data_IF_639696111350
#
_entry.id   IF_639696111350
#
_cell.length_a   1.000
_cell.length_b   1.000
_cell.length_c   1.000
_cell.angle_alpha   90.00
_cell.angle_beta   90.00
_cell.angle_gamma   90.00
#
_symmetry.space_group_name_H-M   'P 1'
#
loop_
_entity.id
_entity.type
_entity.pdbx_description
1 polymer ?
#
# COMPACT_ATOMS: atom_id res chain seq x y z
N UNK A 1 -2.86 -35.81 -23.25
CA UNK A 1 -1.80 -35.28 -23.18
C UNK A 1 -2.73 -33.59 -22.36
N UNK A 2 -3.30 -33.21 -23.27
CA UNK A 2 -4.00 -31.43 -22.56
C UNK A 2 -4.36 -31.37 -21.44
N UNK A 3 -5.28 -32.50 -21.03
CA UNK A 3 -6.13 -32.51 -19.96
C UNK A 3 -4.99 -32.99 -18.30
N UNK A 4 -4.03 -33.78 -18.67
CA UNK A 4 -3.23 -34.23 -17.40
C UNK A 4 -2.35 -32.38 -17.13
N UNK A 5 -2.27 -32.20 -18.24
CA UNK A 5 -1.59 -30.11 -17.76
C UNK A 5 -2.51 -29.27 -17.22
N UNK A 6 -4.00 -29.48 -17.23
CA UNK A 6 -4.69 -28.83 -17.06
C UNK A 6 -5.19 -29.15 -15.75
N UNK A 7 -5.03 -30.73 -15.36
CA UNK A 7 -5.08 -31.12 -13.61
C UNK A 7 -4.04 -30.33 -13.38
N UNK A 8 -2.57 -30.58 -13.72
CA UNK A 8 -1.56 -29.87 -13.18
C UNK A 8 -1.48 -28.51 -12.41
N UNK A 9 -2.29 -27.54 -13.98
CA UNK A 9 -2.32 -26.34 -13.25
C UNK A 9 -3.54 -25.84 -12.62
N UNK A 10 -4.45 -26.49 -12.60
CA UNK A 10 -5.59 -26.59 -11.37
C UNK A 10 -4.82 -26.70 -10.04
N UNK A 11 -3.94 -27.71 -9.92
CA UNK A 11 -3.06 -28.11 -8.42
C UNK A 11 -2.13 -27.20 -8.30
N UNK A 12 -1.76 -26.57 -9.10
CA UNK A 12 -0.62 -25.34 -8.82
C UNK A 12 -1.49 -24.11 -8.38
N UNK A 13 -2.43 -24.02 -8.55
CA UNK A 13 -3.74 -22.66 -8.91
C UNK A 13 -4.08 -23.03 -7.14
N UNK A 14 -4.48 -24.40 -6.53
CA UNK A 14 -4.93 -24.07 -5.55
C UNK A 14 -3.89 -24.36 -4.89
N UNK A 15 -2.59 -25.12 -4.53
CA UNK A 15 -1.46 -24.67 -4.45
C UNK A 15 -1.32 -23.42 -4.19
N UNK A 16 -1.26 -22.32 -4.68
CA UNK A 16 -1.16 -21.28 -5.09
C UNK A 16 -1.99 -20.31 -4.14
N UNK A 17 -3.72 -20.53 -4.40
CA UNK A 17 -4.50 -19.96 -3.44
C UNK A 17 -4.73 -20.40 -1.87
N UNK A 18 -3.93 -21.32 -1.76
CA UNK A 18 -4.10 -22.02 -0.29
C UNK A 18 -2.87 -21.16 0.22
N UNK A 19 -1.62 -20.97 -0.61
CA UNK A 19 -0.20 -20.25 0.42
C UNK A 19 -0.96 -18.80 0.61
N UNK A 20 -1.91 -18.27 -0.36
CA UNK A 20 -1.86 -16.79 -0.42
C UNK A 20 -2.89 -17.21 0.80
N UNK A 21 -3.71 -17.59 1.00
CA UNK A 21 -4.92 -17.58 1.69
C UNK A 21 -4.49 -17.95 3.25
N UNK A 22 -3.35 -18.73 3.47
CA UNK A 22 -2.58 -19.09 4.53
C UNK A 22 -2.41 -18.21 5.50
N UNK A 23 -1.12 -17.14 4.28
CA UNK A 23 -0.78 -15.72 5.21
C UNK A 23 -2.17 -15.08 5.67
N UNK A 24 -3.43 -15.21 5.01
CA UNK A 24 -4.28 -14.37 5.68
C UNK A 24 -4.96 -15.12 7.04
N UNK A 25 -4.78 -16.43 6.81
CA UNK A 25 -5.60 -17.49 8.24
C UNK A 25 -4.68 -17.11 9.35
N UNK A 26 -2.96 -16.81 8.97
CA UNK A 26 -2.61 -16.86 9.80
C UNK A 26 -2.18 -15.75 10.57
N UNK A 27 -3.41 -14.64 10.38
CA UNK A 27 -3.25 -13.42 10.60
C UNK A 27 -4.86 -13.41 11.64
N UNK A 28 -5.37 -14.20 11.51
CA UNK A 28 -6.84 -14.74 12.23
C UNK A 28 -6.53 -15.00 13.24
N UNK A 29 -5.10 -16.32 13.49
CA UNK A 29 -4.83 -17.15 13.90
C UNK A 29 -3.84 -16.27 15.13
N UNK A 30 -3.09 -15.86 14.77
CA UNK A 30 -2.69 -15.20 15.73
C UNK A 30 -3.01 -13.87 16.46
N UNK A 31 -4.27 -13.56 16.25
CA UNK A 31 -5.40 -12.74 16.77
C UNK A 31 -5.94 -13.53 18.64
N UNK A 32 -6.33 -14.85 17.08
CA UNK A 32 -6.76 -15.95 18.53
C UNK A 32 -5.45 -16.16 19.76
N UNK A 33 -4.68 -16.82 18.66
CA UNK A 33 -3.44 -16.92 20.03
C UNK A 33 -2.96 -15.64 21.03
N UNK A 34 -3.20 -14.77 20.49
CA UNK A 34 -2.68 -13.37 21.10
C UNK A 34 -3.47 -13.38 22.28
N UNK A 35 -5.09 -13.90 22.32
CA UNK A 35 -5.64 -13.94 23.59
C UNK A 35 -5.85 -15.17 24.44
N UNK A 36 -4.78 -16.26 23.85
CA UNK A 36 -4.78 -17.51 24.41
C UNK A 36 -3.41 -18.24 24.80
N UNK A 37 -2.16 -17.23 24.64
CA UNK A 37 -0.97 -17.46 24.92
C UNK A 37 0.03 -15.58 25.53
N UNK A 38 -1.05 -15.75 27.09
CA UNK A 38 -0.54 -15.17 27.96
C UNK A 38 0.79 -16.00 28.41
N UNK A 39 0.77 -17.54 28.08
CA UNK A 39 1.57 -18.45 28.57
C UNK A 39 2.05 -19.27 26.99
N UNK A 40 3.57 -19.76 27.03
CA UNK A 40 3.88 -20.48 26.10
C UNK A 40 4.75 -19.98 24.96
N UNK A 41 6.29 -19.77 25.46
CA UNK A 41 7.08 -19.18 24.65
C UNK A 41 7.63 -19.78 23.50
N UNK A 42 7.48 -19.16 22.30
CA UNK A 42 8.75 -19.27 21.41
C UNK A 42 9.33 -20.60 20.67
N UNK A 43 8.70 -20.90 19.21
CA UNK A 43 9.68 -21.12 18.57
C UNK A 43 9.51 -21.39 17.02
N UNK A 44 10.83 -20.17 16.77
CA UNK A 44 10.76 -20.29 14.67
C UNK A 44 12.41 -20.87 14.54
N UNK A 45 12.38 -21.78 14.02
CA UNK A 45 13.76 -22.03 13.60
C UNK A 45 13.89 -22.86 12.31
N UNK A 46 13.00 -24.13 11.97
CA UNK A 46 13.30 -24.58 11.18
C UNK A 46 12.79 -23.94 9.27
N UNK A 47 12.28 -22.63 9.62
CA UNK A 47 11.33 -22.45 8.24
C UNK A 47 12.14 -21.02 7.40
N UNK A 48 13.60 -20.70 7.73
CA UNK A 48 14.53 -20.03 7.51
C UNK A 48 15.46 -20.14 6.14
N UNK A 49 16.15 -21.32 6.52
CA UNK A 49 17.42 -21.96 6.28
C UNK A 49 17.10 -22.54 4.79
N UNK A 50 15.73 -22.60 4.48
CA UNK A 50 15.82 -23.17 2.62
C UNK A 50 15.35 -21.85 2.00
N UNK A 51 14.94 -20.80 2.60
CA UNK A 51 14.42 -19.87 2.28
C UNK A 51 15.65 -18.50 1.54
N UNK A 52 16.28 -18.61 2.83
CA UNK A 52 18.19 -18.29 2.13
C UNK A 52 18.53 -18.81 1.47
N UNK A 53 18.67 -20.12 1.00
CA UNK A 53 19.60 -20.30 0.30
C UNK A 53 18.53 -20.57 -1.40
N UNK A 54 17.41 -20.44 -1.29
CA UNK A 54 16.86 -20.10 -2.84
C UNK A 54 17.12 -18.53 -3.01
N UNK A 55 17.02 -17.67 -2.25
CA UNK A 55 17.06 -16.27 -2.28
C UNK A 55 18.27 -15.76 -2.77
N UNK A 56 19.50 -16.02 -2.24
CA UNK A 56 21.26 -15.87 -2.42
C UNK A 56 21.03 -16.18 -3.77
N UNK A 57 20.58 -17.05 -4.72
CA UNK A 57 20.87 -18.02 -5.64
C UNK A 57 20.26 -17.03 -7.08
N UNK A 58 18.92 -16.19 -6.25
CA UNK A 58 18.11 -15.60 -7.42
C UNK A 58 18.36 -14.47 -7.34
N UNK A 59 19.40 -13.83 -6.74
CA UNK A 59 20.12 -12.32 -6.26
C UNK A 59 21.00 -12.30 -7.32
N UNK A 60 21.49 -12.99 -7.55
CA UNK A 60 22.91 -13.34 -8.42
C UNK A 60 23.01 -12.47 -9.63
N UNK A 61 21.73 -11.94 -10.45
CA UNK A 61 21.39 -11.47 -11.48
C UNK A 61 21.25 -9.75 -10.96
N UNK A 62 22.22 -9.01 -11.98
CA UNK A 62 22.30 -7.96 -11.95
C UNK A 62 21.06 -6.85 -11.88
N UNK A 63 20.18 -7.16 -12.75
CA UNK A 63 18.94 -6.53 -13.26
C UNK A 63 17.46 -7.16 -12.10
N UNK A 64 17.98 -8.35 -11.69
CA UNK A 64 17.03 -8.66 -10.18
C UNK A 64 17.25 -7.77 -8.91
N UNK A 65 18.59 -7.55 -8.95
CA UNK A 65 19.11 -6.88 -7.43
C UNK A 65 18.54 -5.04 -7.09
N UNK A 66 18.26 -4.40 -8.43
CA UNK A 66 17.65 -3.41 -8.39
C UNK A 66 16.23 -3.42 -8.23
N UNK A 67 15.30 -5.12 -9.11
CA UNK A 67 13.89 -4.74 -9.17
C UNK A 67 13.49 -5.10 -7.64
N UNK A 68 14.02 -6.35 -6.70
CA UNK A 68 14.41 -6.66 -5.51
C UNK A 68 14.17 -5.11 -4.56
N UNK A 69 15.63 -4.61 -4.64
CA UNK A 69 15.39 -3.46 -3.80
C UNK A 69 14.62 -2.36 -3.76
N UNK A 70 13.45 -2.10 -5.16
CA UNK A 70 12.12 -1.30 -5.53
C UNK A 70 11.50 -1.90 -4.68
N UNK A 71 11.37 -3.09 -4.73
CA UNK A 71 9.96 -3.77 -4.47
C UNK A 71 10.11 -4.19 -2.69
N UNK A 72 11.45 -4.36 -2.16
CA UNK A 72 11.46 -4.46 -0.78
C UNK A 72 11.55 -2.99 -0.21
N UNK A 73 12.39 -1.98 -0.85
CA UNK A 73 11.62 -1.07 -0.43
C UNK A 73 10.27 0.09 -0.21
N UNK A 74 9.22 -0.55 -1.26
CA UNK A 74 7.99 -0.41 -1.27
C UNK A 74 7.33 -0.83 -0.44
N UNK A 75 7.88 -2.45 -0.15
CA UNK A 75 7.52 -3.31 1.34
C UNK A 75 7.71 -3.08 2.56
N UNK A 76 8.82 -2.44 2.76
CA UNK A 76 9.10 -2.15 3.87
C UNK A 76 8.72 -1.21 4.61
N UNK A 77 7.96 -0.11 3.62
CA UNK A 77 7.22 0.95 4.47
C UNK A 77 5.96 -0.02 4.90
N UNK A 78 5.56 -0.81 4.71
CA UNK A 78 4.34 -1.35 5.17
C UNK A 78 4.33 -2.19 6.75
N UNK A 79 5.36 -2.05 7.32
CA UNK A 79 5.89 -2.87 8.75
C UNK A 79 5.87 -3.95 8.56
N UNK A 80 6.23 -4.53 7.29
CA UNK A 80 6.12 -6.16 7.35
C UNK A 80 7.82 -6.71 7.60
N UNK A 81 8.04 -7.78 8.63
CA UNK A 81 9.52 -8.28 9.14
C UNK A 81 10.17 -8.54 7.32
N UNK A 82 11.50 -8.06 7.02
CA UNK A 82 12.09 -8.29 6.05
C UNK A 82 12.00 -9.60 4.88
N UNK A 83 11.76 -10.73 5.91
CA UNK A 83 11.78 -12.36 5.96
C UNK A 83 10.32 -12.53 5.13
N UNK A 84 9.81 -11.90 5.33
CA UNK A 84 8.00 -12.01 4.67
C UNK A 84 7.51 -11.45 3.59
N UNK A 85 8.43 -9.60 3.43
CA UNK A 85 8.70 -9.72 2.14
C UNK A 85 9.71 -10.32 0.85
N UNK A 86 10.37 -10.89 1.20
CA UNK A 86 10.87 -11.81 0.65
C UNK A 86 10.16 -12.92 -0.05
N UNK A 87 9.42 -13.51 0.91
CA UNK A 87 8.53 -14.85 0.34
C UNK A 87 7.15 -13.95 -0.25
N UNK A 88 6.94 -12.95 -0.24
CA UNK A 88 5.17 -12.16 -0.88
C UNK A 88 5.68 -11.90 -2.13
N UNK A 89 7.40 -11.04 -2.25
CA UNK A 89 8.31 -11.02 -3.34
C UNK A 89 8.00 -12.40 -4.95
N UNK A 90 8.96 -13.06 -3.83
CA UNK A 90 9.17 -15.12 -4.79
C UNK A 90 7.53 -14.94 -5.21
N UNK A 91 6.76 -15.22 -4.32
CA UNK A 91 5.60 -15.80 -4.59
C UNK A 91 5.24 -14.67 -6.10
N UNK A 92 4.78 -13.54 -5.63
CA UNK A 92 4.04 -12.54 -6.48
C UNK A 92 4.78 -12.26 -7.56
N UNK A 93 6.15 -12.34 -7.71
CA UNK A 93 7.09 -11.92 -8.87
C UNK A 93 7.31 -12.69 -9.25
N UNK A 94 7.45 -14.33 -9.12
CA UNK A 94 7.82 -15.41 -9.44
C UNK A 94 7.19 -16.47 -10.28
N UNK A 95 6.15 -17.05 -9.31
CA UNK A 95 5.26 -17.49 -9.24
C UNK A 95 3.96 -17.66 -10.55
N UNK A 96 3.72 -16.36 -10.23
CA UNK A 96 2.47 -15.40 -11.14
C UNK A 96 2.95 -15.24 -12.59
N UNK A 97 4.08 -14.78 -13.10
CA UNK A 97 4.10 -14.85 -14.50
C UNK A 97 4.71 -16.15 -15.17
N UNK A 98 5.81 -17.14 -14.55
CA UNK A 98 5.83 -18.02 -14.52
C UNK A 98 4.52 -19.35 -14.63
N UNK A 99 3.65 -18.71 -13.87
CA UNK A 99 2.60 -19.94 -14.41
C UNK A 99 1.83 -19.10 -15.80
N UNK A 100 1.55 -17.93 -15.57
CA UNK A 100 1.00 -16.76 -17.02
C UNK A 100 1.19 -17.68 -18.03
N UNK A 101 3.08 -17.66 -18.26
CA UNK A 101 3.63 -18.24 -18.76
C UNK A 101 3.22 -19.76 -19.77
N UNK A 102 3.44 -20.23 -18.54
CA UNK A 102 3.09 -22.02 -19.11
C UNK A 102 1.06 -22.23 -19.84
N UNK A 103 0.93 -21.39 -19.25
CA UNK A 103 -0.58 -21.01 -19.19
C UNK A 103 -0.97 -21.10 -21.05
N UNK A 104 -0.01 -19.61 -21.36
CA UNK A 104 -0.14 -18.97 -22.61
C UNK A 104 0.44 -19.96 -23.41
N UNK A 105 1.93 -20.81 -23.22
CA UNK A 105 2.08 -22.10 -23.78
C UNK A 105 1.30 -22.46 -24.19
N UNK A 106 0.60 -23.37 -22.95
CA UNK A 106 -0.83 -24.18 -23.42
C UNK A 106 -2.01 -23.98 -24.19
N UNK A 107 -2.35 -22.47 -24.46
CA UNK A 107 -3.51 -22.18 -24.92
C UNK A 107 -3.19 -21.74 -26.28
N UNK A 108 -2.16 -21.03 -26.72
CA UNK A 108 -1.92 -20.33 -27.82
C UNK A 108 -0.05 -20.34 -28.25
N UNK A 109 0.39 -21.25 -27.81
CA UNK A 109 1.76 -21.61 -28.26
C UNK A 109 2.71 -20.61 -27.76
N UNK A 110 3.78 -20.24 -28.45
CA UNK A 110 5.10 -19.48 -28.19
C UNK A 110 4.70 -17.84 -28.04
N UNK A 111 4.00 -17.41 -28.75
CA UNK A 111 3.66 -16.17 -28.89
C UNK A 111 2.40 -15.88 -28.01
N UNK A 112 1.29 -16.95 -27.37
CA UNK A 112 0.86 -16.66 -26.36
C UNK A 112 1.21 -16.66 -24.64
N UNK A 113 2.19 -17.83 -24.96
CA UNK A 113 3.30 -17.91 -23.95
C UNK A 113 4.02 -16.63 -23.41
N UNK A 114 4.41 -15.72 -24.41
CA UNK A 114 5.49 -14.27 -24.74
C UNK A 114 4.42 -13.34 -23.75
N UNK A 115 3.12 -13.13 -24.95
CA UNK A 115 2.29 -12.09 -24.14
C UNK A 115 1.62 -11.98 -23.03
N UNK A 116 0.86 -13.46 -22.31
CA UNK A 116 0.89 -13.56 -20.69
C UNK A 116 1.46 -13.44 -20.06
N UNK A 117 3.46 -14.04 -20.56
CA UNK A 117 4.38 -13.51 -19.73
C UNK A 117 4.80 -11.93 -19.32
N UNK A 118 4.60 -11.76 -20.10
CA UNK A 118 5.17 -9.84 -20.32
C UNK A 118 3.64 -9.41 -19.56
N UNK A 119 2.42 -9.77 -19.85
CA UNK A 119 1.08 -8.97 -19.03
C UNK A 119 1.49 -9.67 -17.25
N UNK A 120 2.15 -10.79 -17.08
CA UNK A 120 2.14 -11.43 -15.50
C UNK A 120 2.75 -10.68 -14.65
N UNK A 121 4.12 -10.14 -15.57
CA UNK A 121 5.23 -9.51 -15.13
C UNK A 121 4.48 -7.92 -14.73
N UNK A 122 4.33 -7.50 -15.67
CA UNK A 122 4.00 -5.90 -15.34
C UNK A 122 2.62 -6.10 -14.56
N UNK A 123 1.61 -6.70 -14.24
CA UNK A 123 0.59 -6.82 -13.54
C UNK A 123 1.10 -6.98 -12.24
N UNK A 124 1.98 -8.06 -12.01
CA UNK A 124 2.30 -8.23 -10.18
C UNK A 124 3.50 -6.93 -10.26
N UNK A 125 4.10 -6.31 -10.84
CA UNK A 125 5.00 -5.22 -10.34
C UNK A 125 3.96 -4.00 -10.31
N UNK A 126 3.09 -3.68 -10.79
CA UNK A 126 1.82 -2.99 -10.78
C UNK A 126 0.92 -3.40 -9.49
N UNK A 127 0.50 -4.66 -8.87
CA UNK A 127 -0.12 -5.01 -8.05
C UNK A 127 0.21 -4.21 -6.78
N UNK A 128 1.78 -4.82 -6.54
CA UNK A 128 2.80 -4.62 -4.95
C UNK A 128 2.87 -3.02 -5.23
N UNK A 129 3.02 -2.23 -5.92
CA UNK A 129 2.85 -0.85 -6.17
C UNK A 129 2.36 -0.16 -5.82
N UNK A 130 0.82 -0.62 -6.37
CA UNK A 130 -0.71 -0.32 -5.46
C UNK A 130 -0.75 -0.59 -4.23
N UNK A 131 -0.40 -1.48 -3.65
CA UNK A 131 -0.31 -1.65 -2.26
C UNK A 131 0.53 -0.86 -1.22
N UNK A 132 1.58 -0.34 -2.02
CA UNK A 132 2.31 0.37 -0.89
C UNK A 132 2.22 1.92 -1.10
N UNK A 133 1.35 1.88 -2.60
CA UNK A 133 1.22 3.44 -2.54
C UNK A 133 -0.57 3.30 -1.41
N UNK A 134 -1.15 2.23 -1.41
CA UNK A 134 -1.87 2.29 -0.32
C UNK A 134 -2.07 2.68 0.83
N UNK A 135 -0.93 1.98 1.42
CA UNK A 135 -0.09 1.41 2.43
C UNK A 135 0.34 3.38 3.23
N UNK A 136 1.19 3.97 2.25
CA UNK A 136 1.88 4.66 2.55
C UNK A 136 0.70 5.94 2.39
N UNK A 137 -0.48 5.94 1.78
CA UNK A 137 -1.65 6.72 2.15
C UNK A 137 -2.37 6.70 3.13
N UNK A 138 -2.26 5.43 3.98
CA UNK A 138 -2.86 5.27 5.42
C UNK A 138 -1.95 5.62 6.18
N UNK A 139 -0.89 5.17 6.58
CA UNK A 139 0.46 5.79 7.38
C UNK A 139 0.36 7.07 7.05
N UNK A 140 0.12 7.80 6.19
CA UNK A 140 -0.05 9.31 5.73
C UNK A 140 -1.37 10.04 6.86
N UNK A 141 -2.64 9.51 7.17
CA UNK A 141 -3.41 9.36 7.86
C UNK A 141 -3.21 9.71 8.76
N UNK A 142 -2.27 8.66 8.95
CA UNK A 142 -2.26 8.29 10.61
C UNK A 142 -1.24 8.62 11.31
N UNK A 143 -0.37 9.39 10.82
CA UNK A 143 0.60 10.47 10.83
C UNK A 143 -0.19 12.10 11.60
N UNK A 144 -1.27 12.19 10.80
CA UNK A 144 -1.78 13.65 11.38
C UNK A 144 -2.41 13.37 12.61
N UNK A 145 -2.85 11.94 12.59
CA UNK A 145 -3.33 11.57 13.80
C UNK A 145 -2.16 11.66 15.09
N UNK A 146 -0.96 10.97 15.18
CA UNK A 146 -0.01 11.13 15.62
C UNK A 146 0.76 12.88 15.97
N UNK A 147 0.72 13.42 14.87
CA UNK A 147 1.11 14.58 14.88
C UNK A 147 0.32 15.34 15.96
N UNK A 148 -1.22 15.33 15.92
CA UNK A 148 -2.24 15.72 17.01
C UNK A 148 -1.96 15.29 18.23
N UNK A 149 -1.78 14.00 18.43
CA UNK A 149 -1.57 13.43 19.59
C UNK A 149 -0.10 14.32 20.33
N UNK A 150 0.92 14.58 19.26
CA UNK A 150 2.55 14.94 20.40
C UNK A 150 1.83 16.03 19.67
N UNK A 151 1.44 17.32 19.26
CA UNK A 151 1.22 18.23 19.35
C UNK A 151 0.93 18.33 21.24
N UNK A 152 -0.69 17.83 21.63
CA UNK A 152 -1.01 18.11 22.57
C UNK A 152 -0.23 17.39 23.50
N UNK A 153 0.78 16.19 23.68
CA UNK A 153 1.65 16.13 24.72
C UNK A 153 2.62 17.08 25.21
N UNK A 154 3.05 17.57 24.15
CA UNK A 154 4.01 18.70 24.04
C UNK A 154 3.67 19.91 24.67
N UNK A 155 2.37 20.14 24.65
CA UNK A 155 1.37 21.24 25.24
C UNK A 155 1.65 21.46 25.99
N UNK A 156 1.04 19.66 26.93
CA UNK A 156 1.74 19.52 28.03
C UNK A 156 2.56 19.36 28.87
N UNK A 157 3.46 19.95 28.33
CA UNK A 157 5.26 20.12 28.68
C UNK A 157 5.95 18.53 28.39
N UNK A 158 5.50 17.86 27.88
CA UNK A 158 6.17 16.17 28.07
C UNK A 158 7.17 16.50 26.58
N UNK A 159 8.40 16.13 27.23
CA UNK A 159 9.60 15.84 26.09
C UNK A 159 9.09 15.28 24.95
N UNK A 160 9.61 15.45 23.92
CA UNK A 160 9.54 14.52 22.62
C UNK A 160 9.68 13.23 23.11
N UNK A 161 10.77 12.45 23.72
CA UNK A 161 10.92 11.35 23.78
C UNK A 161 9.86 10.83 24.27
N UNK A 162 9.40 11.86 25.53
CA UNK A 162 8.34 10.97 26.43
C UNK A 162 6.65 10.64 25.41
N UNK A 163 6.85 12.09 24.69
CA UNK A 163 5.60 11.93 23.74
C UNK A 163 5.26 11.10 23.18
N UNK A 164 6.38 10.78 22.29
CA UNK A 164 6.67 9.15 21.80
C UNK A 164 6.26 7.84 22.00
N UNK A 165 6.95 8.14 23.40
CA UNK A 165 6.87 7.12 24.16
C UNK A 165 5.17 6.51 24.85
N UNK A 166 4.41 7.29 24.83
CA UNK A 166 3.25 7.31 25.62
C UNK A 166 2.62 6.84 23.91
N UNK A 167 2.49 8.36 22.82
CA UNK A 167 1.97 8.03 21.78
C UNK A 167 1.91 6.50 21.31
N UNK A 168 3.53 5.72 21.49
CA UNK A 168 3.14 4.34 20.85
C UNK A 168 2.46 3.48 22.08
N UNK A 169 2.15 3.84 22.93
CA UNK A 169 1.23 3.09 24.16
C UNK A 169 -0.35 3.11 23.51
N UNK A 170 -0.48 4.63 23.94
CA UNK A 170 -2.06 5.22 23.25
C UNK A 170 -2.63 5.19 21.84
N UNK A 171 -1.73 5.45 21.55
CA UNK A 171 -2.46 5.31 19.59
C UNK A 171 -2.35 4.23 19.05
N UNK A 172 -1.36 3.25 19.25
CA UNK A 172 -1.57 2.08 18.70
C UNK A 172 -2.62 1.96 18.16
N UNK A 173 -4.10 1.86 18.47
CA UNK A 173 -5.22 1.22 17.74
C UNK A 173 -5.61 2.20 17.01
N UNK A 174 -5.15 3.43 17.14
CA UNK A 174 -5.72 4.60 15.77
C UNK A 174 -4.35 4.76 14.83
N UNK A 175 -2.92 4.19 14.98
CA UNK A 175 -1.95 4.54 14.81
C UNK A 175 -1.28 3.27 13.96
N UNK A 176 -1.94 2.13 13.61
CA UNK A 176 -1.45 0.53 13.41
C UNK A 176 -0.81 0.64 12.57
N UNK A 177 -0.39 1.41 11.13
CA UNK A 177 0.82 1.15 10.21
C UNK A 177 1.76 1.80 10.86
N UNK A 178 1.60 2.49 11.54
CA UNK A 178 3.14 3.70 12.61
C UNK A 178 3.67 2.82 13.66
N UNK A 179 2.77 2.24 14.35
CA UNK A 179 3.01 1.65 15.21
C UNK A 179 4.19 1.15 15.38
N UNK A 180 5.05 0.10 14.39
CA UNK A 180 6.36 -0.64 14.58
C UNK A 180 7.41 0.71 14.05
N UNK A 181 7.03 2.05 13.61
CA UNK A 181 7.91 2.82 13.62
C UNK A 181 8.20 3.84 14.75
N UNK A 182 7.25 3.88 15.72
CA UNK A 182 7.30 4.24 17.01
C UNK A 182 8.15 3.30 18.09
N UNK A 183 7.64 2.15 18.00
CA UNK A 183 8.61 1.65 18.34
C UNK A 183 10.37 1.11 18.58
N UNK A 184 10.52 1.03 17.27
CA UNK A 184 11.82 1.53 16.38
C UNK A 184 12.21 2.57 17.20
N UNK A 185 11.90 4.11 17.34
CA UNK A 185 12.33 4.89 17.49
C UNK A 185 12.76 4.74 18.96
N UNK A 186 11.61 4.45 20.22
CA UNK A 186 11.61 4.05 21.24
C UNK A 186 12.74 3.36 21.53
N UNK A 187 12.94 2.65 20.94
CA UNK A 187 13.97 1.25 21.41
C UNK A 187 15.52 2.37 20.90
N UNK A 188 15.48 3.01 19.87
CA UNK A 188 16.77 3.45 19.47
C UNK A 188 17.25 4.28 20.79
N UNK A 189 15.94 5.38 21.00
CA UNK A 189 16.22 6.49 22.02
C UNK A 189 16.80 5.67 23.36
N UNK A 190 15.80 4.32 23.72
CA UNK A 190 16.83 3.86 25.07
C UNK A 190 17.58 3.23 25.02
N UNK A 191 18.28 3.23 23.67
CA UNK A 191 19.67 2.44 23.55
C UNK A 191 21.08 3.47 23.50
N UNK A 192 19.84 5.10 23.62
CA UNK A 192 20.94 5.94 23.83
C UNK A 192 21.70 6.89 22.51
N UNK A 193 20.50 6.57 21.35
CA UNK A 193 20.96 6.95 20.26
C UNK A 193 20.68 8.09 19.56
N UNK A 194 21.54 9.04 19.25
CA UNK A 194 21.55 10.20 18.68
C UNK A 194 20.11 10.72 18.18
N UNK A 195 19.51 11.61 19.17
CA UNK A 195 17.48 11.88 18.31
C UNK A 195 17.84 12.32 17.47
N UNK A 196 18.62 13.09 16.55
CA UNK A 196 18.25 13.38 15.26
C UNK A 196 18.67 12.54 14.19
N UNK A 197 19.56 11.65 14.53
CA UNK A 197 19.28 9.99 13.55
C UNK A 197 18.23 9.30 13.88
N UNK A 198 17.47 9.02 15.25
CA UNK A 198 16.63 8.28 15.43
C UNK A 198 15.29 8.93 14.57
N UNK A 199 15.05 10.56 14.49
CA UNK A 199 14.47 11.15 13.91
C UNK A 199 14.44 11.05 12.54
N UNK A 200 15.47 10.77 11.98
CA UNK A 200 15.64 10.77 10.45
C UNK A 200 14.97 9.35 10.19
N UNK A 201 16.27 8.43 11.05
CA UNK A 201 15.29 6.67 10.84
C UNK A 201 13.58 6.65 10.55
N UNK A 202 12.79 7.70 11.85
CA UNK A 202 11.24 7.07 11.45
C UNK A 202 10.99 7.25 10.14
N UNK A 203 11.25 8.84 10.31
CA UNK A 203 10.83 9.94 8.72
C UNK A 203 11.85 9.49 7.51
N UNK A 204 12.23 8.23 7.28
CA UNK A 204 13.21 7.82 5.96
C UNK A 204 11.77 7.32 5.26
N UNK A 205 12.15 8.75 4.43
CA UNK A 205 11.31 8.54 3.06
C UNK A 205 10.21 9.01 2.87
N UNK A 206 10.76 9.68 1.86
CA UNK A 206 9.18 10.60 1.10
C UNK A 206 7.48 10.33 0.60
N UNK A 207 7.82 8.75 1.26
CA UNK A 207 6.77 8.32 0.62
C UNK A 207 5.59 8.61 1.76
N UNK A 208 5.72 9.00 2.88
CA UNK A 208 4.83 9.39 4.12
C UNK A 208 5.07 11.06 4.12
N UNK A 209 4.71 11.92 3.50
CA UNK A 209 5.17 13.21 3.38
C UNK A 209 4.61 14.17 4.91
N UNK A 210 3.33 13.65 5.63
CA UNK A 210 3.41 14.14 6.81
C UNK A 210 3.95 13.91 7.88
N UNK A 211 4.67 12.26 7.94
CA UNK A 211 5.40 11.67 8.69
C UNK A 211 6.78 12.90 8.98
N UNK A 212 7.56 12.79 7.48
CA UNK A 212 8.49 13.33 7.14
C UNK A 212 8.95 14.85 7.10
N UNK A 213 7.65 15.50 7.13
CA UNK A 213 7.54 16.75 7.54
C UNK A 213 7.74 17.32 8.95
N UNK A 214 6.82 15.92 9.91
CA UNK A 214 6.58 16.02 11.07
C UNK A 214 7.99 15.97 11.97
N UNK A 215 8.67 14.83 11.39
CA UNK A 215 9.81 14.50 11.88
C UNK A 215 11.11 15.63 11.74
N UNK A 216 11.16 15.95 10.59
CA UNK A 216 11.73 17.40 10.40
C UNK A 216 11.84 18.76 10.96
N UNK A 217 10.90 18.84 12.02
CA UNK A 217 10.30 19.86 12.38
C UNK A 217 10.76 19.63 14.10
N UNK A 218 10.54 18.48 14.01
CA UNK A 218 10.71 17.60 15.45
C UNK A 218 12.68 17.96 15.76
N UNK A 219 12.96 17.43 14.23
CA UNK A 219 14.57 17.68 14.90
C UNK A 219 15.05 19.11 14.71
N UNK A 220 14.28 19.83 14.05
CA UNK A 220 14.69 21.38 14.08
C UNK A 220 14.38 22.15 15.09
N UNK A 221 13.47 21.64 16.31
CA UNK A 221 13.02 22.21 17.51
C UNK A 221 13.64 22.04 18.27
N UNK A 222 14.61 22.96 18.96
CA UNK A 222 15.30 22.68 20.36
C UNK A 222 14.84 22.13 21.16
N UNK A 223 15.05 22.04 22.31
CA UNK A 223 14.41 21.62 23.68
C UNK A 223 13.74 22.45 24.32
N UNK A 224 13.17 23.71 23.22
CA UNK A 224 12.18 24.68 23.62
C UNK A 224 10.81 24.44 23.33
N UNK A 225 10.02 24.40 23.98
CA UNK A 225 8.80 23.62 23.08
C UNK A 225 7.81 24.40 23.22
N UNK A 226 7.44 25.58 23.52
CA UNK A 226 6.21 26.46 23.14
C UNK A 226 6.40 26.90 21.31
N UNK A 227 6.95 27.02 20.52
CA UNK A 227 7.27 27.39 18.93
C UNK A 227 6.98 26.17 18.44
N UNK A 228 7.49 25.06 18.64
CA UNK A 228 7.13 24.04 18.16
C UNK A 228 5.60 23.42 17.72
N UNK A 229 4.92 23.67 18.76
CA UNK A 229 3.66 23.11 18.69
C UNK A 229 2.73 23.93 18.14
N UNK A 230 2.93 25.01 18.00
CA UNK A 230 2.03 26.11 16.58
C UNK A 230 2.94 25.78 15.73
N UNK A 231 4.43 25.16 15.17
CA UNK A 231 4.41 24.25 13.73
C UNK A 231 3.59 23.69 13.48
N UNK A 232 3.77 22.11 14.66
CA UNK A 232 3.09 21.20 14.71
C UNK A 232 1.18 21.43 14.14
N UNK A 233 0.70 22.48 14.47
CA UNK A 233 -0.61 22.77 14.24
C UNK A 233 -0.33 23.45 12.92
N UNK A 234 0.63 24.12 12.49
CA UNK A 234 0.21 24.64 11.02
C UNK A 234 0.69 23.35 10.07
N UNK A 235 1.48 22.59 10.33
CA UNK A 235 1.29 21.22 9.90
C UNK A 235 0.15 20.08 9.66
N UNK A 236 -0.54 20.25 10.66
CA UNK A 236 -1.52 19.30 10.83
C UNK A 236 -2.97 19.68 9.49
N UNK A 237 -2.68 21.64 9.73
CA UNK A 237 -3.61 22.14 8.98
C UNK A 237 -3.40 21.97 7.80
N UNK A 238 -2.15 21.99 7.22
CA UNK A 238 -2.03 22.26 5.85
C UNK A 238 -2.01 20.40 5.56
N UNK A 239 -1.73 19.40 6.37
CA UNK A 239 -2.03 17.83 6.35
C UNK A 239 -3.38 17.97 5.70
N UNK A 240 -4.90 18.68 6.39
CA UNK A 240 -6.07 17.98 6.85
C UNK A 240 -6.65 18.88 5.43
N UNK A 241 -5.96 19.78 5.08
CA UNK A 241 -6.97 20.80 4.01
C UNK A 241 -5.86 19.94 2.55
N UNK A 242 -4.84 19.53 2.44
CA UNK A 242 -4.52 18.43 1.70
C UNK A 242 -5.66 17.15 1.23
N UNK A 243 -5.82 16.52 2.39
CA UNK A 243 -6.88 15.82 2.39
C UNK A 243 -8.05 15.77 1.50
N UNK A 244 -8.69 17.62 2.51
CA UNK A 244 -10.15 18.43 1.66
C UNK A 244 -9.62 18.67 0.37
N UNK A 245 -9.26 19.04 -0.31
CA UNK A 245 -9.00 19.34 -1.91
C UNK A 245 -8.70 17.71 -2.36
N UNK A 246 -8.37 16.80 -1.97
CA UNK A 246 -8.53 15.64 -2.58
C UNK A 246 -9.87 14.77 -2.79
N UNK A 247 -10.24 15.16 -1.55
CA UNK A 247 -11.78 14.48 -1.21
C UNK A 247 -12.58 15.69 -2.56
N UNK A 248 -12.62 16.93 -2.39
CA UNK A 248 -13.25 17.82 -3.30
C UNK A 248 -12.89 17.72 -5.29
N UNK A 249 -11.73 16.64 -5.08
CA UNK A 249 -11.29 16.05 -6.67
C UNK A 249 -11.96 15.39 -6.54
N UNK A 250 -12.45 14.29 -6.07
CA UNK A 250 -12.67 13.03 -6.15
C UNK A 250 -14.85 13.43 -6.27
N UNK A 251 -15.15 14.39 -5.44
CA UNK A 251 -16.54 14.63 -5.87
C UNK A 251 -16.51 14.99 -7.13
N UNK A 252 -16.04 16.73 -7.29
CA UNK A 252 -16.16 16.91 -8.62
C UNK A 252 -16.03 16.29 -9.76
N UNK A 253 -14.66 15.43 -10.11
CA UNK A 253 -14.95 14.25 -11.30
C UNK A 253 -16.10 13.53 -11.47
N UNK A 254 -16.79 12.93 -9.94
CA UNK A 254 -17.71 12.25 -9.88
C UNK A 254 -18.75 13.32 -10.59
N UNK A 255 -19.24 14.64 -10.01
CA UNK A 255 -20.03 15.48 -11.15
C UNK A 255 -19.87 16.28 -12.31
N UNK A 256 -18.38 15.98 -12.57
CA UNK A 256 -18.17 15.63 -14.50
C UNK A 256 -18.50 14.71 -15.49
N UNK A 257 -18.66 13.22 -14.45
CA UNK A 257 -19.32 12.49 -15.24
C UNK A 257 -20.37 12.03 -15.21
N UNK A 258 -21.01 12.83 -14.27
CA UNK A 258 -22.93 12.99 -14.52
C UNK A 258 -23.31 13.98 -15.63
N UNK A 259 -22.60 15.08 -15.90
CA UNK A 259 -23.07 16.16 -17.02
C UNK A 259 -22.99 15.19 -18.48
N UNK A 260 -21.37 14.73 -18.29
CA UNK A 260 -21.16 13.96 -19.82
C UNK A 260 -22.73 13.12 -19.84
N UNK A 261 -22.39 11.98 -18.94
CA UNK A 261 -23.61 11.12 -19.17
C UNK A 261 -25.07 11.66 -19.68
N UNK A 262 -25.53 12.94 -18.74
CA UNK A 262 -26.94 13.26 -19.03
C UNK A 262 -26.64 13.95 -20.36
N UNK A 263 -25.60 14.81 -21.33
CA UNK A 263 -25.26 15.23 -22.67
C UNK A 263 -25.55 14.36 -23.45
N UNK A 264 -24.88 12.94 -23.33
CA UNK A 264 -25.14 12.29 -24.21
C UNK A 264 -26.30 11.64 -24.29
N UNK A 265 -27.38 11.38 -23.05
CA UNK A 265 -28.99 10.79 -23.29
C UNK A 265 -29.47 11.91 -23.79
N UNK A 266 -29.53 12.97 -23.01
CA UNK A 266 -30.63 14.07 -23.18
C UNK A 266 -30.35 14.97 -24.53
N UNK A 267 -29.20 15.09 -25.04
CA UNK A 267 -29.05 15.51 -26.58
C UNK A 267 -29.88 14.62 -27.94
N UNK A 268 -29.16 13.39 -27.97
CA UNK A 268 -29.97 12.34 -29.05
C UNK A 268 -31.90 12.15 -28.63
N UNK A 269 -32.12 12.49 -27.42
CA UNK A 269 -33.54 12.34 -27.51
C UNK A 269 -34.34 13.87 -27.41
N UNK A 270 -33.42 14.35 -27.62
CA UNK A 270 -33.70 15.94 -28.12
C UNK A 270 -34.27 16.01 -29.67
N UNK A 271 -33.26 15.65 -30.15
CA UNK A 271 -33.36 15.92 -31.53
C UNK A 271 -33.92 14.11 -31.86
N UNK A 272 -34.42 13.74 -31.75
CA UNK A 272 -35.84 12.67 -32.01
C UNK A 272 -36.95 13.42 -31.77
N UNK A 273 -37.29 14.03 -30.84
CA UNK A 273 -38.25 14.63 -30.77
C UNK A 273 -38.46 16.18 -31.42
N UNK A 274 -37.39 16.61 -31.24
CA UNK A 274 -37.66 17.95 -32.54
C UNK A 274 -37.58 17.17 -34.06
N UNK A 275 -36.76 16.72 -34.13
CA UNK A 275 -36.66 16.28 -35.95
C UNK A 275 -37.39 15.18 -36.36
N UNK A 276 -37.88 14.34 -35.45
CA UNK A 276 -39.04 13.18 -35.84
C UNK A 276 -40.24 14.01 -37.04
N UNK A 277 -41.07 14.85 -36.44
CA UNK A 277 -42.04 15.40 -37.18
C UNK A 277 -41.51 15.94 -38.37
N UNK A 278 -40.50 17.08 -38.47
CA UNK A 278 -39.62 17.30 -39.69
C UNK A 278 -39.62 16.25 -40.84
N UNK A 279 -38.94 15.10 -39.89
CA UNK A 279 -38.19 14.02 -41.14
C UNK A 279 -39.14 13.46 -41.52
N UNK A 280 -40.37 12.48 -40.89
CA UNK A 280 -41.94 12.13 -41.30
C UNK A 280 -42.45 13.17 -42.95
N UNK A 281 -42.54 14.45 -42.28
CA UNK A 281 -42.89 15.21 -43.18
C UNK A 281 -42.06 15.42 -43.95
N UNK A 282 -40.66 15.44 -44.51
CA UNK A 282 -39.94 15.38 -45.68
C UNK A 282 -39.75 14.23 -46.94
N UNK A 283 -40.30 12.90 -45.98
CA UNK A 283 -40.45 11.71 -46.48
C UNK A 283 -41.85 11.84 -47.36
N UNK A 284 -42.70 12.48 -46.70
CA UNK A 284 -43.85 12.34 -47.67
C UNK A 284 -44.09 13.45 -48.93
N UNK A 285 -43.39 14.56 -48.76
CA UNK A 285 -43.19 15.61 -49.81
C UNK A 285 -42.16 14.65 -50.91
N UNK A 286 -41.05 13.89 -50.26
CA UNK A 286 -40.78 13.21 -51.70
C UNK A 286 -41.18 11.86 -52.57
N UNK A 287 -41.92 11.67 -51.72
CA UNK A 287 -42.78 10.29 -52.30
C UNK A 287 -43.96 10.72 -53.08
N UNK A 288 -44.29 11.93 -53.45
CA UNK A 288 -45.38 12.74 -53.86
C UNK A 288 -45.22 13.06 -55.10
#
# INVERSE_FOLDING_TARGET
>A
MASYLLALLFAVVACWLALVQAGRWEQRRRVLERLNQRGASAEPEARNVVMEGISSRLTASPFMRDDYKEVFKALRITGREPEKIQGIYLLACWLLPVMLLLLGALLAGFLGAMALGVIGFIGSRRYIRSLAGKACYQQNLEAIELAQMLAMLLEAGLTIERGFRVAALQARPLIPGLAFRLDRFNRLMESGADRSAALDDIGEGKDIPVLHSLTRLLKQSGALGGAITESIEQLINEALDVERSRVKEQVNRVGAKMTVIMMVFMMPALFIIIGGPAGINIVQALTR
#
